data_IF_135565480979
#
_entry.id   IF_135565480979
#
_cell.length_a   1.000
_cell.length_b   1.000
_cell.length_c   1.000
_cell.angle_alpha   90.00
_cell.angle_beta   90.00
_cell.angle_gamma   90.00
#
_symmetry.space_group_name_H-M   'P 1'
#
loop_
_entity.id
_entity.type
_entity.pdbx_description
1 polymer ?
#
# COMPACT_ATOMS: atom_id res chain seq x y z
N UNK A 1 25.09 22.49 -19.88
CA UNK A 1 25.18 21.41 -19.41
C UNK A 1 23.55 22.01 -18.92
N UNK A 2 22.65 21.05 -19.54
CA UNK A 2 21.28 21.44 -19.29
C UNK A 2 20.57 20.33 -17.79
N UNK A 3 20.80 21.25 -16.72
CA UNK A 3 19.97 20.56 -15.20
C UNK A 3 19.05 20.16 -16.03
N UNK A 4 18.39 18.70 -15.99
CA UNK A 4 16.96 18.19 -16.56
C UNK A 4 16.29 18.37 -14.65
N UNK A 5 15.81 19.41 -14.27
CA UNK A 5 14.96 19.44 -13.38
C UNK A 5 13.56 18.48 -13.59
N UNK A 6 14.27 16.68 -13.28
CA UNK A 6 12.78 16.28 -13.30
C UNK A 6 11.84 16.77 -12.66
N UNK A 7 10.55 17.15 -13.00
CA UNK A 7 9.41 17.73 -12.24
C UNK A 7 8.30 16.82 -11.40
N UNK A 8 9.02 16.40 -10.14
CA UNK A 8 7.73 15.29 -10.01
C UNK A 8 6.01 16.13 -9.50
N UNK A 9 5.88 15.32 -9.23
CA UNK A 9 4.36 15.29 -8.89
C UNK A 9 4.01 14.10 -7.74
N UNK A 10 3.01 14.69 -6.80
CA UNK A 10 2.24 14.31 -5.80
C UNK A 10 1.35 13.08 -6.74
N UNK A 11 1.20 12.21 -6.47
CA UNK A 11 -0.43 11.18 -6.47
C UNK A 11 -0.93 10.40 -5.90
N UNK A 12 -2.51 10.68 -5.62
CA UNK A 12 -2.97 9.77 -4.56
C UNK A 12 -3.54 8.53 -5.20
N UNK A 13 -4.10 7.65 -4.13
CA UNK A 13 -5.12 6.55 -4.75
C UNK A 13 -5.67 5.98 -3.41
N UNK A 14 -7.07 5.66 -3.37
CA UNK A 14 -7.94 5.44 -2.45
C UNK A 14 -8.84 4.00 -3.10
N UNK A 15 -8.51 3.10 -2.20
CA UNK A 15 -8.97 1.13 -2.19
C UNK A 15 -9.56 1.11 -1.00
N UNK A 16 -10.95 0.55 -1.16
CA UNK A 16 -11.80 -0.08 0.01
C UNK A 16 -11.92 -1.50 -0.74
N UNK A 17 -11.52 -2.26 -0.19
CA UNK A 17 -12.10 -3.71 0.30
C UNK A 17 -12.69 -4.22 1.33
N UNK A 18 -13.67 -5.08 1.16
CA UNK A 18 -14.87 -5.83 2.26
C UNK A 18 -13.96 -7.38 2.59
N UNK A 19 -14.55 -7.63 3.78
CA UNK A 19 -14.33 -9.26 3.78
C UNK A 19 -13.65 -9.28 5.23
N UNK A 20 -14.07 -10.78 5.51
CA UNK A 20 -13.45 -10.88 6.74
C UNK A 20 -12.35 -11.53 7.13
N UNK A 21 -11.21 -12.05 6.45
CA UNK A 21 -10.06 -12.50 5.90
C UNK A 21 -9.36 -11.60 6.53
N UNK A 22 -8.46 -12.10 7.24
CA UNK A 22 -6.88 -11.16 7.70
C UNK A 22 -6.47 -10.41 6.82
N UNK A 23 -6.19 -11.30 5.87
CA UNK A 23 -5.17 -10.64 4.48
C UNK A 23 -6.27 -9.50 3.79
N UNK A 24 -7.22 -8.75 3.97
CA UNK A 24 -7.96 -7.88 3.33
C UNK A 24 -6.93 -6.67 3.49
N UNK A 25 -6.43 -6.34 4.57
CA UNK A 25 -5.86 -5.44 4.66
C UNK A 25 -4.47 -5.30 3.54
N UNK A 26 -3.56 -6.18 3.07
CA UNK A 26 -2.60 -6.61 2.42
C UNK A 26 -3.43 -6.65 1.05
N UNK A 27 -4.55 -7.10 0.79
CA UNK A 27 -4.96 -6.95 -0.30
C UNK A 27 -5.82 -5.58 -0.67
N UNK A 28 -6.11 -4.74 0.13
CA UNK A 28 -6.15 -3.18 -0.39
C UNK A 28 -4.77 -2.50 -0.30
N UNK A 29 -3.90 -2.65 0.35
CA UNK A 29 -2.68 -2.17 0.40
C UNK A 29 -2.17 -2.83 -1.30
N UNK A 30 -1.84 -3.97 -1.75
CA UNK A 30 -1.91 -4.19 -3.19
C UNK A 30 -2.23 -3.46 -3.83
N UNK A 31 -3.58 -3.43 -3.66
CA UNK A 31 -4.35 -2.65 -4.90
C UNK A 31 -3.86 -1.40 -5.31
N UNK A 32 -3.95 -0.07 -4.20
CA UNK A 32 -3.30 0.90 -3.86
C UNK A 32 -1.96 1.41 -4.58
N UNK A 33 -1.09 0.19 -4.27
CA UNK A 33 0.23 -0.08 -4.24
C UNK A 33 0.05 -0.12 -6.24
N UNK A 34 -0.61 -0.86 -6.56
CA UNK A 34 -0.78 -1.31 -8.04
C UNK A 34 -1.45 0.26 -8.88
N UNK A 35 -2.18 0.56 -8.11
CA UNK A 35 -2.88 1.73 -8.75
C UNK A 35 -1.85 2.96 -8.91
N UNK A 36 -0.82 3.31 -7.88
CA UNK A 36 0.14 3.98 -7.55
C UNK A 36 1.11 4.18 -8.57
N UNK A 37 1.51 3.06 -9.12
CA UNK A 37 2.56 2.33 -9.62
C UNK A 37 2.05 2.57 -11.07
N UNK A 38 1.03 2.17 -11.85
CA UNK A 38 0.68 2.73 -13.01
C UNK A 38 -0.33 3.82 -13.41
N UNK A 39 0.41 4.69 -11.92
CA UNK A 39 0.39 6.33 -12.46
C UNK A 39 1.91 6.63 -12.71
N UNK A 40 3.22 5.34 -12.19
CA UNK A 40 4.70 5.91 -12.37
C UNK A 40 5.47 6.06 -11.39
N UNK A 41 4.93 5.90 -10.10
CA UNK A 41 5.19 5.81 -8.79
C UNK A 41 6.08 4.28 -8.59
N UNK A 42 7.07 4.51 -8.53
CA UNK A 42 8.44 3.45 -8.47
C UNK A 42 8.04 2.37 -6.97
N UNK A 43 8.35 1.76 -6.66
CA UNK A 43 8.18 0.85 -5.27
C UNK A 43 9.70 0.03 -5.53
N UNK A 44 10.24 -0.24 -4.51
CA UNK A 44 11.93 -0.78 -3.92
C UNK A 44 11.35 -2.45 -2.86
N UNK A 45 11.44 -3.48 -3.06
CA UNK A 45 11.30 -4.34 -1.97
C UNK A 45 12.70 -4.38 -1.24
N UNK A 46 12.06 -4.49 -0.13
CA UNK A 46 13.70 -4.79 1.03
C UNK A 46 13.52 -6.30 0.94
N UNK A 47 15.10 -6.50 0.36
CA UNK A 47 15.49 -7.95 0.54
C UNK A 47 15.71 -9.23 1.48
N UNK A 48 16.19 -8.02 3.21
CA UNK A 48 16.22 -8.99 4.03
C UNK A 48 15.46 -8.47 5.36
N UNK A 49 13.91 -8.91 5.11
CA UNK A 49 13.54 -9.73 5.77
C UNK A 49 12.48 -11.15 5.71
N UNK A 50 13.86 -11.63 6.44
CA UNK A 50 13.51 -13.19 6.88
C UNK A 50 12.60 -13.17 7.83
N UNK A 51 11.83 -14.34 7.91
CA UNK A 51 10.58 -14.95 8.68
C UNK A 51 11.02 -15.28 10.09
N UNK A 52 12.38 -14.98 10.49
CA UNK A 52 12.06 -15.30 12.11
C UNK A 52 12.88 -14.13 12.78
N UNK A 53 11.99 -12.91 13.04
CA UNK A 53 12.28 -12.44 13.95
C UNK A 53 10.47 -11.72 14.44
N UNK A 54 10.22 -12.86 14.96
CA UNK A 54 9.12 -12.96 15.63
C UNK A 54 9.13 -12.45 16.68
N UNK A 55 10.44 -12.07 17.84
CA UNK A 55 10.62 -11.90 18.45
C UNK A 55 11.12 -10.07 19.01
N UNK A 56 9.76 -9.74 19.69
CA UNK A 56 10.17 -8.33 20.20
C UNK A 56 11.22 -7.47 20.22
N UNK A 57 11.23 -6.91 19.19
CA UNK A 57 12.20 -5.54 18.85
C UNK A 57 11.14 -4.41 19.27
N UNK A 58 11.86 -4.16 20.95
CA UNK A 58 11.41 -2.55 20.84
C UNK A 58 12.48 -1.98 20.72
N UNK A 59 11.55 -1.24 19.38
CA UNK A 59 12.76 -0.33 18.73
C UNK A 59 13.39 0.84 19.28
N UNK A 60 14.76 0.65 19.57
CA UNK A 60 15.53 1.46 20.07
C UNK A 60 16.05 2.46 18.14
N UNK A 61 15.50 3.25 18.36
CA UNK A 61 15.42 4.54 17.37
C UNK A 61 16.84 5.33 16.42
N UNK A 62 17.90 4.05 16.84
CA UNK A 62 19.20 4.72 16.35
C UNK A 62 20.17 4.20 15.61
N UNK A 63 19.68 2.98 14.95
CA UNK A 63 20.31 2.30 13.60
C UNK A 63 19.68 2.72 12.56
N UNK A 64 19.18 3.82 12.30
CA UNK A 64 18.83 4.01 10.85
C UNK A 64 19.39 4.73 9.68
N UNK A 65 20.88 4.31 9.87
CA UNK A 65 21.52 5.21 8.96
C UNK A 65 21.75 5.27 7.54
N UNK A 66 20.92 3.95 6.38
CA UNK A 66 20.67 3.96 5.58
C UNK A 66 18.98 3.84 5.14
N UNK A 67 18.64 5.04 5.79
CA UNK A 67 17.19 4.87 5.33
C UNK A 67 16.90 5.42 4.13
N UNK A 68 16.73 4.26 3.07
CA UNK A 68 16.19 5.01 1.64
C UNK A 68 14.91 6.06 2.05
N UNK A 69 14.82 6.82 1.12
CA UNK A 69 13.78 7.86 1.32
C UNK A 69 12.12 6.85 1.20
N UNK A 70 10.96 6.45 1.89
CA UNK A 70 9.87 5.78 1.87
C UNK A 70 9.70 6.06 0.52
N UNK A 71 8.97 5.01 -0.32
CA UNK A 71 8.16 5.17 -2.11
C UNK A 71 7.21 5.65 -1.65
N UNK A 72 6.34 5.49 -0.78
CA UNK A 72 5.01 6.30 -0.31
C UNK A 72 4.42 6.33 1.09
N UNK A 73 3.52 7.57 1.24
CA UNK A 73 2.93 7.03 2.49
C UNK A 73 1.62 6.87 2.01
N UNK A 74 1.46 5.67 3.62
CA UNK A 74 0.05 5.31 3.36
C UNK A 74 -0.84 5.69 4.81
N UNK A 75 -2.27 5.64 4.58
CA UNK A 75 -2.98 5.85 5.88
C UNK A 75 -3.86 4.47 5.82
N UNK A 76 -4.44 4.25 6.65
CA UNK A 76 -5.17 3.28 6.46
C UNK A 76 -6.45 3.00 7.76
N UNK A 77 -7.83 3.28 7.14
CA UNK A 77 -8.72 2.89 8.24
C UNK A 77 -9.47 1.71 8.04
N UNK A 78 -10.16 1.51 9.42
CA UNK A 78 -10.64 -0.14 9.53
C UNK A 78 -11.61 0.14 9.82
N UNK A 79 -13.49 -0.04 9.30
CA UNK A 79 -14.70 -0.26 9.77
C UNK A 79 -14.91 -1.89 9.87
N UNK A 80 -15.65 -1.92 10.91
CA UNK A 80 -15.91 -3.61 11.38
C UNK A 80 -17.37 -3.37 12.18
N UNK A 81 -17.54 -4.70 12.06
CA UNK A 81 -19.15 -5.17 12.69
C UNK A 81 -18.80 -5.23 14.47
N UNK A 82 -19.59 -5.37 15.11
CA UNK A 82 -19.73 -5.67 16.41
C UNK A 82 -19.22 -7.31 16.68
N UNK A 83 -19.72 -7.95 15.73
CA UNK A 83 -19.33 -9.25 16.00
C UNK A 83 -18.01 -9.70 15.59
N UNK A 84 -17.11 -8.82 15.24
CA UNK A 84 -15.82 -9.15 14.68
C UNK A 84 -15.04 -9.15 16.02
N UNK A 85 -13.95 -9.85 16.50
CA UNK A 85 -12.89 -9.99 17.48
C UNK A 85 -12.32 -8.42 17.05
N UNK A 86 -11.36 -7.88 18.01
CA UNK A 86 -10.67 -7.13 18.33
C UNK A 86 -9.21 -7.94 17.86
N UNK A 87 -9.13 -9.51 18.22
CA UNK A 87 -7.75 -9.87 17.96
C UNK A 87 -7.64 -10.01 16.15
N UNK A 88 -8.60 -10.47 15.54
CA UNK A 88 -9.06 -10.17 13.92
C UNK A 88 -8.30 -8.91 13.62
N UNK A 89 -8.79 -7.94 14.22
CA UNK A 89 -8.34 -6.07 13.30
C UNK A 89 -6.60 -6.00 13.63
N UNK A 90 -6.55 -6.87 14.88
CA UNK A 90 -4.57 -6.76 15.43
C UNK A 90 -4.19 -7.82 14.06
N UNK A 91 -4.57 -8.67 13.95
CA UNK A 91 -4.37 -9.58 12.80
C UNK A 91 -3.45 -8.80 11.48
N UNK A 92 -4.75 -7.92 10.80
CA UNK A 92 -5.01 -7.44 9.61
C UNK A 92 -3.85 -6.05 9.94
N UNK A 93 -3.79 -5.63 11.17
CA UNK A 93 -2.61 -4.22 11.36
C UNK A 93 -1.51 -4.69 11.06
N UNK A 94 -1.13 -6.03 11.80
CA UNK A 94 0.25 -6.69 11.83
C UNK A 94 0.66 -6.79 10.74
N UNK A 95 -0.29 -7.86 9.94
CA UNK A 95 -0.01 -8.30 8.07
C UNK A 95 0.32 -6.94 7.56
N UNK A 96 0.06 -5.75 7.63
CA UNK A 96 0.05 -4.43 6.78
C UNK A 96 1.23 -3.97 7.64
N UNK A 97 1.52 -3.85 8.60
CA UNK A 97 2.95 -2.93 9.04
C UNK A 97 4.02 -3.97 8.27
N UNK A 98 3.90 -5.74 8.45
CA UNK A 98 5.05 -6.30 8.05
C UNK A 98 4.94 -6.28 6.46
N UNK A 99 3.89 -5.96 5.56
CA UNK A 99 4.06 -5.62 4.22
C UNK A 99 4.60 -4.80 3.72
N UNK A 100 3.96 -3.34 4.50
CA UNK A 100 4.50 -1.69 4.59
C UNK A 100 6.20 -1.93 4.23
N UNK A 101 6.74 -2.11 5.49
CA UNK A 101 8.56 -2.57 5.53
C UNK A 101 8.99 -3.74 4.52
N UNK A 102 8.37 -4.18 3.82
CA UNK A 102 8.57 -5.40 3.17
C UNK A 102 8.84 -4.33 2.00
N UNK A 103 8.01 -3.45 1.18
CA UNK A 103 8.28 -2.28 0.19
C UNK A 103 8.12 -1.17 0.68
N UNK A 104 9.21 -1.00 1.38
CA UNK A 104 9.62 0.49 2.29
C UNK A 104 8.47 1.81 1.91
N UNK A 105 7.07 1.38 2.99
CA UNK A 105 5.86 2.27 2.50
C UNK A 105 6.28 2.70 3.85
N UNK A 106 5.70 3.81 4.29
CA UNK A 106 5.20 4.42 5.73
C UNK A 106 4.37 4.63 5.95
N UNK A 107 3.94 3.67 6.73
CA UNK A 107 2.56 4.15 7.93
C UNK A 107 2.16 4.71 8.30
N UNK A 108 1.57 5.92 8.09
CA UNK A 108 1.25 7.06 8.63
C UNK A 108 0.10 6.53 9.43
N UNK A 109 -0.46 6.00 9.75
CA UNK A 109 -1.72 5.89 10.66
C UNK A 109 -2.66 4.70 10.19
N UNK A 110 -3.49 3.95 11.42
CA UNK A 110 -4.07 2.97 11.38
C UNK A 110 -5.14 3.24 12.23
N UNK A 111 -6.59 3.23 11.96
CA UNK A 111 -7.60 3.80 12.84
C UNK A 111 -8.70 2.76 12.49
N UNK A 112 -8.97 1.73 13.35
CA UNK A 112 -10.12 0.99 13.65
C UNK A 112 -11.15 1.52 14.45
N UNK A 113 -12.03 1.57 13.64
CA UNK A 113 -13.81 1.41 14.41
C UNK A 113 -14.53 0.83 14.40
N UNK A 114 -15.99 0.35 15.39
CA UNK A 114 -16.74 -0.53 14.70
C UNK A 114 -17.84 0.36 14.55
N UNK A 115 -18.52 0.02 13.30
CA UNK A 115 -19.81 0.36 12.89
C UNK A 115 -20.46 -0.45 12.42
N UNK A 116 -21.67 -0.07 13.44
CA UNK A 116 -22.68 -0.83 13.24
C UNK A 116 -23.63 -1.19 11.70
N UNK A 117 -23.34 -0.20 11.10
CA UNK A 117 -24.06 0.06 9.38
C UNK A 117 -22.95 -1.02 8.24
N UNK A 118 -21.64 -1.50 8.77
CA UNK A 118 -20.90 -2.20 7.89
C UNK A 118 -21.30 -3.79 8.51
N UNK A 119 -21.32 -5.17 7.28
CA UNK A 119 -21.82 -6.08 7.34
C UNK A 119 -20.32 -6.60 7.60
N UNK A 120 -19.72 -6.50 7.17
CA UNK A 120 -18.13 -7.10 6.76
C UNK A 120 -16.72 -6.09 7.22
N UNK A 121 -15.87 -6.30 7.33
CA UNK A 121 -14.56 -5.37 7.84
C UNK A 121 -14.73 -4.73 6.29
N UNK A 122 -14.19 -3.17 6.32
CA UNK A 122 -13.85 -2.52 5.46
C UNK A 122 -12.69 -2.09 5.35
N UNK A 123 -11.57 -2.40 4.89
CA UNK A 123 -10.17 -1.85 4.99
C UNK A 123 -10.29 -0.77 3.61
N UNK A 124 -9.78 0.57 3.96
CA UNK A 124 -9.95 1.45 3.31
C UNK A 124 -8.10 2.25 3.35
N UNK A 125 -7.73 2.02 2.42
CA UNK A 125 -6.11 2.70 2.48
C UNK A 125 -6.14 3.50 1.12
N UNK A 126 -5.14 4.50 2.02
CA UNK A 126 -5.38 5.96 0.77
C UNK A 126 -3.70 5.80 1.34
N UNK A 127 -3.08 6.08 -0.55
CA UNK A 127 -1.71 5.85 -0.32
C UNK A 127 -1.57 7.76 -1.11
N UNK A 128 -0.39 7.93 -0.65
CA UNK A 128 0.53 8.83 -1.99
C UNK A 128 1.84 9.23 -2.05
N UNK A 129 2.23 8.83 -3.39
CA UNK A 129 3.73 8.59 -3.51
C UNK A 129 3.92 9.91 -4.91
N UNK A 130 5.04 9.79 -5.04
CA UNK A 130 5.92 11.00 -6.09
C UNK A 130 6.04 10.03 -7.03
N UNK A 131 5.38 10.31 -8.55
CA UNK A 131 5.72 10.24 -9.82
C UNK A 131 6.10 11.33 -10.48
N UNK A 132 7.17 10.84 -12.05
CA UNK A 132 7.73 11.77 -12.85
C UNK A 132 6.53 12.20 -13.68
N UNK A 133 6.28 13.98 -13.68
CA UNK A 133 5.15 14.19 -14.71
C UNK A 133 5.05 14.23 -15.72
N UNK A 134 5.84 13.67 -16.69
CA UNK A 134 6.17 12.80 -17.53
C UNK A 134 5.56 11.84 -18.47
N UNK A 135 5.78 10.88 -16.77
CA UNK A 135 5.31 9.54 -16.85
C UNK A 135 4.04 9.31 -15.94
N UNK A 136 3.38 9.87 -15.60
CA UNK A 136 2.19 9.61 -14.72
C UNK A 136 0.99 9.56 -16.19
N UNK A 137 0.85 8.29 -16.09
CA UNK A 137 -0.22 7.21 -16.55
C UNK A 137 -1.60 7.35 -16.32
N UNK A 138 -2.43 8.15 -16.89
CA UNK A 138 -4.09 8.71 -16.43
C UNK A 138 -4.77 7.28 -17.48
N UNK A 139 -5.95 7.57 -17.44
CA UNK A 139 -6.97 7.34 -18.46
C UNK A 139 -7.04 7.77 -19.74
N UNK A 140 -6.44 8.77 -19.52
CA UNK A 140 -6.79 9.82 -20.76
C UNK A 140 -5.63 9.28 -21.88
N UNK A 141 -4.29 9.61 -21.02
CA UNK A 141 -3.00 8.73 -21.75
C UNK A 141 -2.89 6.82 -22.03
N UNK A 142 -3.75 6.51 -21.32
CA UNK A 142 -4.08 5.31 -22.02
C UNK A 142 -5.07 5.08 -22.96
N UNK A 143 -5.70 5.93 -23.38
CA UNK A 143 -6.63 6.02 -24.35
C UNK A 143 -5.77 6.01 -25.81
N UNK A 144 -4.58 6.89 -26.13
CA UNK A 144 -3.37 7.60 -26.55
C UNK A 144 -3.01 6.02 -27.22
N UNK A 145 -2.50 5.34 -26.37
CA UNK A 145 -2.12 4.07 -26.72
C UNK A 145 -2.38 3.27 -27.37
N UNK A 146 -2.01 2.21 -28.74
CA UNK A 146 -2.29 1.40 -29.83
C UNK A 146 -2.40 -0.06 -28.94
N UNK A 147 -1.39 -0.67 -28.16
CA UNK A 147 -0.96 -1.52 -27.82
C UNK A 147 -1.88 -1.84 -26.51
N UNK A 148 -1.98 -3.28 -26.02
CA UNK A 148 -2.71 -4.26 -24.98
C UNK A 148 -1.67 -4.86 -24.43
N UNK A 149 -0.53 -4.62 -23.57
CA UNK A 149 0.18 -5.94 -23.11
C UNK A 149 -0.20 -6.28 -22.01
N UNK A 150 -0.38 -7.89 -22.05
CA UNK A 150 -1.43 -8.46 -20.86
C UNK A 150 0.01 -9.58 -20.45
N UNK A 151 0.61 -9.58 -19.17
CA UNK A 151 1.63 -10.25 -18.09
C UNK A 151 0.56 -11.07 -17.23
N UNK A 152 1.00 -12.71 -17.07
CA UNK A 152 -0.48 -12.67 -16.46
C UNK A 152 -1.06 -13.77 -17.03
N UNK A 153 -1.68 -14.89 -16.24
CA UNK A 153 -2.65 -15.55 -16.40
C UNK A 153 -3.87 -15.31 -16.87
N UNK A 154 -4.54 -15.04 -17.70
CA UNK A 154 -6.31 -14.62 -17.99
C UNK A 154 -6.74 -15.79 -17.52
N UNK A 155 -7.53 -15.43 -16.22
CA UNK A 155 -9.27 -15.92 -16.68
C UNK A 155 -9.16 -18.01 -16.68
N UNK A 156 -7.90 -18.93 -15.45
CA UNK A 156 -8.39 -19.87 -15.79
C UNK A 156 -8.89 -19.86 -13.77
N UNK A 157 -10.35 -19.86 -13.51
CA UNK A 157 -10.48 -20.58 -12.07
C UNK A 157 -11.04 -21.45 -12.51
#
# INVERSE_FOLDING_TARGET
MKIETQTEQLISETVTVYGLSPQIGVHALAQTVNALAAQGAVFSVCPDITEDEEQEADIRSEDMQDAHEPSAGISVQIAYPEYVFKSRIHKIEKLLKKACKKYNIMLAGVQASVNPAVRAIAVTVTGIAKAPKEEAWNRETARACKDIVFAGHAGMD
#
